data_IF_791243706115
#
_entry.id   IF_791243706115
#
_cell.length_a   1.000
_cell.length_b   1.000
_cell.length_c   1.000
_cell.angle_alpha   90.00
_cell.angle_beta   90.00
_cell.angle_gamma   90.00
#
_symmetry.space_group_name_H-M   'P 1'
#
loop_
_entity.id
_entity.type
_entity.pdbx_description
1 polymer ?
#
# COMPACT_ATOMS: atom_id res chain seq x y z
N UNK A 1 7.24 6.31 3.56
CA UNK A 1 6.18 6.17 4.24
C UNK A 1 5.94 6.21 5.85
N UNK A 2 4.77 6.62 6.42
CA UNK A 2 4.59 7.14 7.98
C UNK A 2 5.05 6.31 8.86
N UNK A 3 5.72 7.05 9.63
CA UNK A 3 6.28 5.85 11.00
C UNK A 3 5.27 5.08 11.53
N UNK A 4 4.19 5.55 11.77
CA UNK A 4 3.07 4.80 12.73
C UNK A 4 2.45 3.30 11.36
N UNK A 5 3.07 3.60 10.59
CA UNK A 5 2.86 2.09 9.65
C UNK A 5 3.66 0.89 9.72
N UNK A 6 4.77 1.15 10.22
CA UNK A 6 6.29 -0.13 10.22
C UNK A 6 5.69 -0.61 11.12
N UNK A 7 6.25 -2.20 11.16
CA UNK A 7 6.20 -3.48 11.17
C UNK A 7 5.26 -4.35 11.13
N UNK A 8 4.87 -5.28 11.59
CA UNK A 8 3.98 -6.67 10.88
C UNK A 8 2.48 -6.58 11.41
N UNK A 9 1.87 -6.68 10.42
CA UNK A 9 0.21 -6.41 9.98
C UNK A 9 -0.35 -7.69 9.36
N UNK A 10 -1.43 -8.63 10.43
CA UNK A 10 -2.33 -9.35 9.73
C UNK A 10 -3.34 -8.89 8.83
N UNK A 11 -3.21 -9.42 7.46
CA UNK A 11 -4.36 -9.15 6.54
C UNK A 11 -5.01 -10.27 6.53
N UNK A 12 -6.68 -9.60 6.39
CA UNK A 12 -7.72 -10.17 6.44
C UNK A 12 -7.47 -11.49 5.17
N UNK A 13 -7.53 -12.75 5.03
CA UNK A 13 -7.74 -13.51 4.31
C UNK A 13 -6.31 -14.13 3.22
N UNK A 14 -5.50 -13.37 4.08
CA UNK A 14 -3.81 -13.72 4.30
C UNK A 14 -3.51 -15.02 5.26
N UNK A 15 -2.57 -15.87 5.14
CA UNK A 15 -1.98 -17.10 6.17
C UNK A 15 -0.53 -16.21 6.35
N UNK A 16 -0.13 -15.14 5.99
CA UNK A 16 1.75 -14.68 6.77
C UNK A 16 1.12 -13.31 7.03
N UNK A 17 1.99 -12.45 7.89
CA UNK A 17 2.01 -11.81 8.41
C UNK A 17 2.83 -10.71 7.48
N UNK A 18 1.83 -9.58 6.79
CA UNK A 18 2.66 -8.01 6.02
C UNK A 18 3.68 -7.79 6.90
N UNK A 19 4.57 -7.36 6.59
CA UNK A 19 5.93 -6.72 7.22
C UNK A 19 5.74 -5.44 6.12
N UNK A 20 5.61 -4.04 7.30
CA UNK A 20 5.95 -2.89 6.33
C UNK A 20 7.13 -2.29 6.74
N UNK A 21 7.58 -1.63 5.95
CA UNK A 21 9.28 -1.25 6.22
C UNK A 21 9.40 0.81 5.97
N UNK A 22 10.74 0.98 6.23
CA UNK A 22 10.37 2.70 5.54
C UNK A 22 9.80 2.92 4.14
N UNK A 23 10.59 1.80 3.35
CA UNK A 23 10.12 1.98 1.83
C UNK A 23 10.01 0.76 1.18
N UNK A 24 9.23 -0.35 1.89
CA UNK A 24 9.12 -1.58 1.88
C UNK A 24 7.62 -2.08 2.20
N UNK A 25 7.25 -3.17 1.52
CA UNK A 25 5.46 -3.86 1.70
C UNK A 25 5.99 -4.93 1.03
N UNK A 26 6.09 -5.79 2.13
CA UNK A 26 6.66 -7.52 1.35
C UNK A 26 6.29 -8.00 -0.08
N UNK A 27 4.64 -7.80 0.16
CA UNK A 27 3.54 -7.77 -1.52
C UNK A 27 3.23 -7.38 -2.09
N UNK A 28 4.04 -5.68 -2.42
CA UNK A 28 4.07 -5.16 -3.09
C UNK A 28 5.76 -3.90 -3.96
N UNK A 29 6.22 -4.80 -2.86
CA UNK A 29 7.60 -4.04 -3.18
C UNK A 29 7.82 -2.82 -2.77
N UNK A 30 8.70 -2.14 -3.67
CA UNK A 30 9.24 -0.74 -2.96
C UNK A 30 7.88 0.36 -3.33
N UNK A 31 8.15 1.36 -2.40
CA UNK A 31 7.54 2.69 -2.02
C UNK A 31 8.58 3.83 -3.63
N UNK A 32 8.10 3.85 -3.91
CA UNK A 32 8.88 4.49 -5.43
C UNK A 32 8.46 5.79 -5.65
N UNK A 33 7.26 6.21 -5.13
CA UNK A 33 6.58 7.77 -5.16
C UNK A 33 5.50 8.08 -4.06
N UNK A 34 5.14 9.32 -3.56
CA UNK A 34 4.14 9.31 -2.84
C UNK A 34 3.29 10.69 -2.60
N UNK A 35 2.17 10.92 -3.05
CA UNK A 35 1.64 11.83 -3.06
C UNK A 35 0.91 11.93 -1.39
N UNK A 36 1.52 12.27 -0.22
CA UNK A 36 0.82 11.91 1.15
C UNK A 36 0.44 13.04 1.51
N UNK A 37 -0.12 14.32 1.42
CA UNK A 37 -1.40 14.98 1.38
C UNK A 37 -2.33 14.51 0.73
N UNK A 38 -2.92 13.47 0.28
CA UNK A 38 -3.27 12.10 -0.36
C UNK A 38 -3.59 11.02 -0.40
N UNK A 39 -2.65 10.88 1.19
CA UNK A 39 -2.47 9.19 0.82
C UNK A 39 -1.94 8.33 0.27
N UNK A 40 -1.63 8.87 -1.60
CA UNK A 40 -1.68 7.73 -2.38
C UNK A 40 0.29 7.41 -2.39
N UNK A 41 0.41 6.55 -2.57
CA UNK A 41 1.76 5.79 -3.16
C UNK A 41 2.17 5.10 -3.97
N UNK A 42 2.91 4.81 -5.16
CA UNK A 42 3.11 3.66 -5.79
C UNK A 42 4.20 3.17 -4.91
N UNK A 43 4.26 1.44 -5.44
CA UNK A 43 4.90 0.77 -5.46
C UNK A 43 5.25 -0.31 -6.11
N UNK A 44 6.70 -0.76 -6.71
CA UNK A 44 6.69 -1.16 -7.51
C UNK A 44 7.40 -2.59 -7.37
N UNK A 45 6.86 -3.92 -7.66
CA UNK A 45 7.18 -5.25 -7.61
C UNK A 45 8.31 -5.61 -8.55
N UNK A 46 9.33 -5.23 -8.57
CA UNK A 46 10.61 -5.51 -9.87
C UNK A 46 10.55 -7.30 -10.38
N UNK A 47 10.58 -7.47 -9.57
CA UNK A 47 10.18 -9.06 -9.90
C UNK A 47 9.12 -9.54 -10.51
N UNK A 48 7.89 -9.25 -10.56
CA UNK A 48 6.85 -9.12 -11.07
C UNK A 48 6.42 -7.97 -12.34
N UNK A 49 7.22 -7.32 -12.61
CA UNK A 49 7.47 -5.83 -13.41
C UNK A 49 5.79 -5.01 -13.34
N UNK A 50 5.61 -5.21 -11.97
CA UNK A 50 4.25 -4.65 -11.66
C UNK A 50 4.14 -3.74 -10.58
N UNK A 51 3.78 -2.59 -10.90
CA UNK A 51 3.67 -1.23 -10.61
C UNK A 51 2.49 -0.72 -10.09
N UNK A 52 1.87 -0.67 -8.55
CA UNK A 52 0.47 -0.52 -8.22
C UNK A 52 0.75 0.94 -7.56
N UNK A 53 -0.79 1.76 -7.84
CA UNK A 53 -1.18 2.84 -7.01
C UNK A 53 -1.59 2.44 -5.97
N UNK A 54 -1.73 2.61 -4.74
CA UNK A 54 -1.99 2.31 -3.33
C UNK A 54 -2.56 3.58 -2.54
N UNK A 55 -3.88 3.28 -2.14
CA UNK A 55 -4.31 4.70 -1.17
C UNK A 55 -4.66 4.28 0.53
N UNK A 56 -3.48 5.04 1.08
CA UNK A 56 -4.23 4.31 2.48
C UNK A 56 -5.06 5.15 3.36
N UNK A 57 -5.73 4.58 4.39
CA UNK A 57 -7.07 4.97 4.94
C UNK A 57 -6.24 4.65 6.61
N UNK A 58 -5.54 5.43 7.33
CA UNK A 58 -5.09 4.96 8.75
C UNK A 58 -6.41 5.17 9.67
N UNK A 59 -7.20 3.82 9.63
CA UNK A 59 -8.63 4.24 11.08
C UNK A 59 -8.41 4.41 12.63
N UNK A 60 -7.25 3.56 12.91
CA UNK A 60 -6.70 3.80 14.27
C UNK A 60 -5.28 3.28 14.01
N UNK A 61 -4.66 3.53 15.25
CA UNK A 61 -2.89 3.22 15.01
C UNK A 61 -2.99 1.20 15.13
N UNK A 62 -3.66 0.90 15.54
CA UNK A 62 -3.89 -0.62 15.02
C UNK A 62 -4.39 -1.23 13.75
N UNK A 63 -5.19 -0.47 12.81
CA UNK A 63 -5.84 -0.39 12.04
C UNK A 63 -5.49 0.17 10.80
N UNK A 64 -5.45 0.18 9.80
CA UNK A 64 -4.88 0.25 8.73
C UNK A 64 -5.59 -0.22 7.26
N UNK A 65 -6.26 0.50 6.61
CA UNK A 65 -6.93 -0.24 5.05
C UNK A 65 -6.38 0.56 3.82
N UNK A 66 -6.47 -0.11 3.16
CA UNK A 66 -6.14 0.46 1.70
C UNK A 66 -6.54 -0.52 0.14
N UNK A 67 -6.92 0.66 -0.36
CA UNK A 67 -7.08 0.37 -2.02
C UNK A 67 -6.44 0.19 -3.26
N UNK A 68 -6.31 -0.84 -3.74
CA UNK A 68 -4.96 -0.81 -5.07
C UNK A 68 -5.26 -0.81 -6.12
N UNK A 69 -5.02 -0.16 -7.28
CA UNK A 69 -4.64 -0.08 -8.73
C UNK A 69 -4.23 -1.95 -9.01
N UNK A 70 -5.03 -2.20 -10.22
CA UNK A 70 -4.85 -3.28 -11.48
C UNK A 70 -3.08 -2.98 -11.56
N UNK A 71 -2.20 -3.88 -11.63
CA UNK A 71 -1.18 -3.83 -12.54
C UNK A 71 -0.76 -2.98 -13.40
N UNK A 72 0.39 -2.23 -12.81
CA UNK A 72 0.13 -1.12 -14.53
C UNK A 72 1.97 -1.06 -14.58
N UNK A 73 2.25 -1.48 -16.10
CA UNK A 73 3.61 -1.33 -16.27
C UNK A 73 4.69 -0.56 -16.26
N UNK A 74 5.32 -0.56 -15.76
CA UNK A 74 6.54 0.85 -14.70
C UNK A 74 6.58 2.25 -16.02
N UNK A 75 7.03 1.68 -17.38
CA UNK A 75 6.49 2.48 -18.45
C UNK A 75 5.30 3.53 -18.73
N UNK A 76 4.17 3.16 -17.98
CA UNK A 76 2.81 4.10 -18.35
C UNK A 76 2.38 4.96 -16.85
N UNK A 77 3.35 5.09 -16.10
CA UNK A 77 3.23 5.37 -14.54
C UNK A 77 4.08 6.50 -14.65
N UNK A 78 3.10 7.37 -15.67
CA UNK A 78 3.80 8.45 -15.74
C UNK A 78 4.31 9.92 -14.25
N UNK A 79 3.52 9.63 -13.28
CA UNK A 79 3.13 10.66 -12.26
C UNK A 79 2.44 10.10 -11.19
N UNK A 80 2.76 10.12 -9.71
CA UNK A 80 1.62 9.48 -8.56
C UNK A 80 0.72 10.65 -8.54
N UNK A 81 0.70 11.64 -9.73
CA UNK A 81 -0.55 12.65 -9.60
C UNK A 81 -1.65 11.99 -10.18
N UNK A 82 -1.42 10.78 -11.48
CA UNK A 82 -2.09 10.25 -11.96
C UNK A 82 -3.20 8.78 -10.96
N UNK A 83 -2.35 8.62 -9.89
CA UNK A 83 -2.77 7.75 -8.89
C UNK A 83 -4.53 7.59 -8.21
N UNK A 84 -4.79 8.71 -8.27
CA UNK A 84 -6.19 9.08 -8.04
C UNK A 84 -7.63 8.79 -9.03
N UNK A 85 -6.74 8.48 -10.22
CA UNK A 85 -7.79 8.21 -11.34
C UNK A 85 -7.56 6.61 -11.85
N UNK A 86 -6.24 6.20 -11.12
CA UNK A 86 -6.19 4.73 -11.46
C UNK A 86 -6.51 3.63 -10.54
N UNK A 87 -6.80 3.95 -9.35
CA UNK A 87 -7.99 3.21 -8.67
C UNK A 87 -9.33 2.64 -8.57
N UNK A 88 -10.00 1.91 -9.65
CA UNK A 88 -11.33 1.81 -9.80
C UNK A 88 -12.15 2.29 -8.48
N UNK A 89 -13.69 2.84 -8.61
CA UNK A 89 -14.07 3.16 -7.65
C UNK A 89 -14.82 2.03 -6.98
N UNK A 90 -14.57 1.01 -7.19
CA UNK A 90 -15.07 -0.25 -6.49
C UNK A 90 -14.29 -1.29 -6.21
N UNK A 91 -12.76 -0.93 -6.18
CA UNK A 91 -11.93 -1.40 -5.75
C UNK A 91 -11.50 -2.25 -4.42
N UNK A 92 -11.04 -3.20 -4.23
CA UNK A 92 -11.13 -3.63 -2.74
C UNK A 92 -10.61 -3.42 -2.31
N UNK A 93 -11.18 -3.00 -0.78
CA UNK A 93 -10.96 -2.48 0.73
C UNK A 93 -10.31 -3.69 1.15
N UNK A 94 -9.01 -3.67 1.25
CA UNK A 94 -7.91 -4.43 2.30
C UNK A 94 -7.85 -3.86 3.87
N UNK A 95 -7.71 -4.63 4.59
CA UNK A 95 -7.90 -4.54 6.21
C UNK A 95 -6.48 -5.31 6.50
N UNK A 96 -5.26 -4.38 7.15
CA UNK A 96 -4.49 -4.56 7.71
C UNK A 96 -4.68 -4.32 9.80
N UNK A 97 -4.77 -5.68 10.18
CA UNK A 97 -4.82 -5.27 11.88
C UNK A 97 -3.34 -5.67 12.09
N UNK A 98 -2.79 -4.18 13.32
CA UNK A 98 -1.12 -4.55 13.45
C UNK A 98 -1.25 -5.92 14.43
N UNK A 99 0.20 -6.67 13.94
CA UNK A 99 0.33 -7.64 14.97
C UNK A 99 0.72 -7.75 16.20
N UNK A 100 0.93 -7.04 16.98
CA UNK A 100 1.50 -6.06 18.40
C UNK A 100 0.48 -5.14 18.47
N UNK A 101 -0.35 -5.42 19.33
CA UNK A 101 -1.12 -3.80 20.24
C UNK A 101 -0.30 -3.51 20.88
N UNK A 102 0.08 -2.33 20.82
CA UNK A 102 1.06 -1.15 21.20
C UNK A 102 -0.42 -0.79 22.54
N UNK A 103 -0.60 -1.35 23.79
CA UNK A 103 -1.83 -0.91 24.69
C UNK A 103 -1.05 0.50 25.23
#
# INVERSE_FOLDING_TARGET
>A
MPTAWLGSWYQRGMNSLLEITADHIKTKGLCIDALPSQQYYSFSDRLNRCTRCLVFIQRHINLLQYRESECIDADDLSSITSCPNMIAPDAVLYTLHRSEYND
#
